data_IF_867288950302
#
_entry.id   IF_867288950302
#
_cell.length_a   1.000
_cell.length_b   1.000
_cell.length_c   1.000
_cell.angle_alpha   90.00
_cell.angle_beta   90.00
_cell.angle_gamma   90.00
#
_symmetry.space_group_name_H-M   'P 1'
#
loop_
_entity.id
_entity.type
_entity.pdbx_description
1 polymer ?
#
# COMPACT_ATOMS: atom_id res chain seq x y z
N UNK A 1 3.30 10.59 -12.75
CA UNK A 1 2.62 11.17 -11.35
C UNK A 1 4.22 11.11 -10.08
N UNK A 2 4.26 11.51 -9.76
CA UNK A 2 5.05 11.60 -8.42
C UNK A 2 3.62 11.77 -6.98
N UNK A 3 4.20 11.26 -5.68
CA UNK A 3 3.31 11.82 -4.50
C UNK A 3 4.34 11.49 -3.11
N UNK A 4 3.57 12.70 -2.49
CA UNK A 4 4.37 12.69 -1.02
C UNK A 4 3.27 12.95 -0.26
N UNK A 5 2.72 12.21 0.50
CA UNK A 5 1.99 12.02 2.08
C UNK A 5 2.26 11.64 3.16
N UNK A 6 2.06 12.41 4.34
CA UNK A 6 2.33 12.53 5.75
C UNK A 6 1.51 12.46 6.62
N UNK A 7 1.10 11.68 7.62
CA UNK A 7 0.11 11.62 9.05
C UNK A 7 0.34 11.06 9.81
N UNK A 8 0.27 11.78 10.53
CA UNK A 8 0.19 11.23 12.17
C UNK A 8 -0.57 10.09 12.31
N UNK A 9 0.40 8.99 12.94
CA UNK A 9 0.09 7.70 13.07
C UNK A 9 -0.52 8.00 15.32
N UNK A 10 -1.06 7.55 16.09
CA UNK A 10 -1.24 7.12 17.76
C UNK A 10 -1.09 6.49 17.65
N UNK A 11 0.63 5.83 17.67
CA UNK A 11 1.20 4.73 18.06
C UNK A 11 2.69 4.86 17.72
N UNK A 12 3.50 4.58 18.35
CA UNK A 12 5.08 4.82 18.52
C UNK A 12 5.20 4.14 16.96
N UNK A 13 6.85 4.95 16.63
CA UNK A 13 7.24 3.91 15.29
C UNK A 13 8.07 2.67 15.47
N UNK A 14 8.24 2.47 16.64
CA UNK A 14 8.57 0.93 16.81
C UNK A 14 7.45 -0.06 17.36
N UNK A 15 6.72 0.45 17.84
CA UNK A 15 5.36 -0.60 18.28
C UNK A 15 4.64 -0.75 16.49
N UNK A 16 4.62 0.16 15.63
CA UNK A 16 4.01 0.42 14.61
C UNK A 16 4.72 -0.40 13.85
N UNK A 17 5.74 -0.26 13.87
CA UNK A 17 7.48 -1.05 12.68
C UNK A 17 6.84 -2.73 13.00
N UNK A 18 6.81 -2.78 14.37
CA UNK A 18 6.92 -4.21 15.44
C UNK A 18 5.60 -4.37 14.68
N UNK A 19 4.32 -3.98 14.82
CA UNK A 19 3.39 -4.72 14.21
C UNK A 19 2.78 -4.67 13.00
N UNK A 20 3.64 -3.69 11.93
CA UNK A 20 3.45 -4.02 10.33
C UNK A 20 4.25 -4.96 10.24
N UNK A 21 4.84 -6.16 10.45
CA UNK A 21 5.53 -7.04 10.86
C UNK A 21 5.23 -8.31 10.55
N UNK A 22 3.81 -8.42 11.43
CA UNK A 22 2.98 -9.25 11.33
C UNK A 22 1.93 -9.63 10.63
N UNK A 23 1.40 -10.84 10.18
CA UNK A 23 0.11 -11.66 9.77
C UNK A 23 -0.70 -11.13 10.46
N UNK A 24 -0.79 -10.89 11.67
CA UNK A 24 -2.11 -10.80 12.19
C UNK A 24 -2.96 -9.11 11.69
N UNK A 25 -1.66 -8.40 11.85
CA UNK A 25 -1.72 -6.81 11.32
C UNK A 25 -1.88 -6.82 9.60
N UNK A 26 -1.33 -7.60 9.14
CA UNK A 26 -1.92 -7.78 7.58
C UNK A 26 -3.41 -7.88 7.17
N UNK A 27 -3.80 -9.32 8.24
CA UNK A 27 -5.38 -9.50 7.74
C UNK A 27 -6.16 -8.65 7.91
N UNK A 28 -5.83 -8.13 9.30
CA UNK A 28 -6.38 -6.89 9.53
C UNK A 28 -6.79 -5.70 8.68
N UNK A 29 -5.58 -5.24 8.32
CA UNK A 29 -5.45 -3.72 7.35
C UNK A 29 -6.54 -4.46 6.43
N UNK A 30 -5.99 -5.45 5.88
CA UNK A 30 -6.36 -6.64 4.67
C UNK A 30 -8.34 -6.17 4.67
N UNK A 31 -8.60 -6.79 5.95
CA UNK A 31 -10.01 -6.40 5.77
C UNK A 31 -10.60 -5.26 6.17
N UNK A 32 -10.08 -4.43 6.54
CA UNK A 32 -10.49 -3.11 7.29
C UNK A 32 -10.32 -1.95 5.61
N UNK A 33 -9.74 -2.68 4.47
CA UNK A 33 -9.48 -1.73 3.27
C UNK A 33 -10.35 -3.02 2.23
N UNK A 34 -10.78 -3.29 2.69
CA UNK A 34 -12.22 -4.67 2.61
C UNK A 34 -11.26 -5.39 0.61
N UNK A 35 -10.15 -5.85 0.77
CA UNK A 35 -9.47 -6.88 0.30
C UNK A 35 -10.20 -8.04 -0.04
N UNK A 36 -10.11 -8.79 -1.12
CA UNK A 36 -10.69 -10.08 -1.68
C UNK A 36 -9.34 -10.83 -1.10
N UNK A 37 -8.41 -10.51 -1.72
CA UNK A 37 -7.19 -11.04 -0.82
C UNK A 37 -6.40 -10.60 -0.82
N UNK A 38 -5.06 -10.78 0.44
CA UNK A 38 -3.90 -10.27 0.57
C UNK A 38 -3.05 -11.55 1.11
N UNK A 39 -1.90 -11.85 0.19
CA UNK A 39 -1.33 -13.72 0.12
C UNK A 39 0.00 -12.59 -0.13
N UNK A 40 0.74 -13.76 1.25
CA UNK A 40 2.21 -13.52 1.42
C UNK A 40 2.61 -14.65 0.21
N UNK A 41 3.01 -14.53 -1.04
CA UNK A 41 3.90 -15.59 -1.54
C UNK A 41 5.40 -15.77 -1.34
N UNK A 42 6.44 -15.20 -1.08
CA UNK A 42 7.90 -15.47 -0.56
C UNK A 42 8.19 -14.64 0.85
N UNK A 43 8.77 -14.79 1.07
CA UNK A 43 9.73 -13.48 2.43
C UNK A 43 10.90 -14.66 2.70
N UNK A 44 12.03 -13.43 2.23
CA UNK A 44 13.12 -14.18 2.26
C UNK A 44 13.44 -12.69 4.20
N UNK A 45 14.45 -13.63 4.92
CA UNK A 45 15.08 -12.18 5.97
C UNK A 45 16.27 -12.76 5.50
N UNK A 46 17.19 -11.70 5.82
CA UNK A 46 18.97 -11.95 5.65
C UNK A 46 19.15 -10.25 6.08
N UNK A 47 20.07 -10.74 7.29
CA UNK A 47 20.73 -9.75 7.80
C UNK A 47 19.63 -8.62 8.45
N UNK A 48 19.78 -7.55 8.46
CA UNK A 48 18.82 -6.64 8.69
C UNK A 48 17.66 -6.12 7.64
N UNK A 49 17.58 -7.19 6.41
CA UNK A 49 16.58 -6.74 5.60
C UNK A 49 15.85 -8.03 5.35
N UNK A 50 14.02 -7.51 5.46
CA UNK A 50 12.74 -8.24 5.61
C UNK A 50 12.81 -8.29 3.93
N UNK A 51 12.32 -9.22 2.76
CA UNK A 51 12.08 -8.83 1.85
C UNK A 51 11.04 -9.88 1.65
N UNK A 52 9.88 -9.38 0.87
CA UNK A 52 8.56 -9.92 0.99
C UNK A 52 8.34 -9.60 -0.24
N UNK A 53 6.99 -10.60 -0.94
CA UNK A 53 6.31 -10.81 -2.41
C UNK A 53 4.95 -10.73 -1.99
N UNK A 54 4.17 -10.25 -1.79
CA UNK A 54 2.64 -10.10 -1.92
C UNK A 54 2.00 -9.86 -2.89
N UNK A 55 0.78 -10.50 -3.03
CA UNK A 55 -0.24 -10.56 -4.09
C UNK A 55 -1.43 -9.88 -3.42
N UNK A 56 -1.40 -8.98 -3.88
CA UNK A 56 -2.99 -8.19 -3.30
C UNK A 56 -4.12 -8.11 -4.22
N UNK A 57 -5.12 -8.75 -3.68
CA UNK A 57 -6.89 -8.85 -4.89
C UNK A 57 -7.89 -7.79 -4.34
N UNK A 58 -8.38 -6.65 -4.69
CA UNK A 58 -9.01 -5.71 -4.35
C UNK A 58 -9.93 -5.90 -5.52
N UNK A 59 -11.74 -5.29 -5.15
CA UNK A 59 -12.57 -4.74 -5.71
C UNK A 59 -12.00 -3.56 -6.72
N UNK A 60 -12.41 -3.22 -7.55
CA UNK A 60 -12.06 -1.77 -8.03
C UNK A 60 -13.30 -0.74 -8.11
N UNK A 61 -13.05 0.35 -7.24
CA UNK A 61 -13.89 1.13 -6.59
C UNK A 61 -14.63 2.14 -8.11
N UNK A 62 -16.11 1.80 -8.00
CA UNK A 62 -16.82 2.07 -9.20
C UNK A 62 -16.79 3.15 -9.35
N UNK A 63 -16.82 4.35 -8.00
CA UNK A 63 -16.76 5.79 -8.14
C UNK A 63 -15.04 6.06 -8.97
N UNK A 64 -14.07 5.43 -9.40
CA UNK A 64 -13.54 5.85 -10.22
C UNK A 64 -12.95 5.51 -11.51
N UNK A 65 -13.63 4.22 -11.41
CA UNK A 65 -13.61 3.39 -12.78
C UNK A 65 -14.95 2.39 -13.17
N UNK A 66 -15.72 2.91 -13.73
CA UNK A 66 -16.52 2.23 -14.40
C UNK A 66 -16.63 0.37 -14.95
N UNK A 67 -17.20 0.05 -15.07
CA UNK A 67 -17.13 -1.75 -15.61
C UNK A 67 -16.73 -1.44 -16.78
N UNK A 68 -17.35 -0.69 -17.60
CA UNK A 68 -17.00 -0.60 -19.30
C UNK A 68 -15.44 -0.53 -19.19
N UNK A 69 -15.35 0.84 -18.72
CA UNK A 69 -13.40 1.04 -18.55
C UNK A 69 -12.85 -0.32 -17.69
N UNK A 70 -12.99 -0.49 -16.95
CA UNK A 70 -12.27 -1.20 -16.01
C UNK A 70 -12.35 -3.01 -17.45
N UNK A 71 -13.12 -2.90 -17.32
CA UNK A 71 -13.19 -4.71 -18.60
C UNK A 71 -12.29 -4.20 -19.55
N UNK A 72 -12.27 -3.05 -20.45
CA UNK A 72 -11.47 -2.60 -21.51
C UNK A 72 -10.03 -2.01 -20.98
N UNK A 73 -9.69 -1.77 -19.77
CA UNK A 73 -8.05 -1.47 -19.22
C UNK A 73 -7.53 -2.63 -18.83
N UNK A 74 -8.37 -3.44 -17.85
CA UNK A 74 -7.69 -4.28 -17.23
C UNK A 74 -8.57 -5.75 -17.17
N UNK A 75 -9.78 -6.01 -18.05
CA UNK A 75 -10.37 -7.17 -18.87
C UNK A 75 -10.81 -7.77 -17.44
N UNK A 76 -11.03 -7.00 -16.23
CA UNK A 76 -11.70 -8.00 -14.97
C UNK A 76 -12.34 -6.38 -14.19
N UNK A 77 -13.47 -7.16 -13.49
CA UNK A 77 -13.56 -6.25 -12.17
C UNK A 77 -12.96 -5.91 -10.90
N UNK A 78 -11.94 -6.82 -10.97
CA UNK A 78 -11.00 -7.08 -9.92
C UNK A 78 -9.84 -6.57 -10.70
N UNK A 79 -9.34 -5.70 -9.32
CA UNK A 79 -7.48 -5.42 -9.47
C UNK A 79 -6.91 -6.18 -8.81
N UNK A 80 -5.71 -6.32 -9.52
CA UNK A 80 -4.94 -8.06 -8.85
C UNK A 80 -3.65 -7.16 -9.43
N UNK A 81 -2.39 -7.69 -8.34
CA UNK A 81 -1.31 -7.33 -8.16
C UNK A 81 -0.72 -7.87 -7.29
N UNK A 82 1.23 -7.96 -7.82
CA UNK A 82 2.01 -8.45 -6.95
C UNK A 82 2.69 -7.10 -6.58
N UNK A 83 3.04 -6.92 -4.79
CA UNK A 83 3.86 -6.01 -4.35
C UNK A 83 4.88 -6.53 -4.31
N UNK A 84 6.56 -6.34 -4.24
CA UNK A 84 7.77 -6.40 -3.88
C UNK A 84 7.59 -5.52 -2.27
N UNK A 85 8.13 -5.92 -1.29
CA UNK A 85 8.42 -5.19 -0.16
C UNK A 85 9.84 -5.23 0.17
N UNK A 86 10.83 -3.80 0.44
CA UNK A 86 12.26 -4.57 1.26
C UNK A 86 11.85 -3.89 2.04
N UNK A 87 12.01 -4.25 3.36
CA UNK A 87 11.49 -3.55 4.70
C UNK A 87 13.17 -3.81 5.60
N UNK A 88 13.56 -2.34 6.00
CA UNK A 88 14.78 -2.28 6.78
C UNK A 88 14.42 -2.05 8.17
N UNK A 89 14.91 -3.51 8.76
CA UNK A 89 14.58 -3.90 10.08
C UNK A 89 14.96 -3.16 11.14
N UNK A 90 16.26 -2.48 11.19
CA UNK A 90 17.08 -1.57 12.38
C UNK A 90 16.66 0.30 11.54
N UNK A 91 15.91 0.22 10.51
CA UNK A 91 15.49 1.77 10.03
C UNK A 91 14.40 1.87 9.85
N UNK A 92 13.48 2.48 10.25
CA UNK A 92 12.08 2.37 9.98
C UNK A 92 11.19 2.82 8.92
N UNK A 93 11.36 1.87 7.63
CA UNK A 93 11.78 1.80 6.10
C UNK A 93 11.20 0.74 5.04
N UNK A 94 10.65 0.88 4.52
CA UNK A 94 9.51 0.10 3.54
C UNK A 94 10.36 0.44 2.26
N UNK A 95 10.50 0.02 1.43
CA UNK A 95 10.88 0.67 -0.28
C UNK A 95 9.45 -0.83 -0.81
N UNK A 96 8.40 -0.46 -1.40
CA UNK A 96 7.47 -0.59 -2.24
C UNK A 96 8.06 -0.74 -3.78
N UNK A 97 7.44 -1.88 -4.74
CA UNK A 97 7.46 -2.00 -5.92
C UNK A 97 6.36 -2.47 -6.58
N UNK A 98 5.51 -2.03 -7.10
CA UNK A 98 4.15 -2.82 -7.72
C UNK A 98 4.06 -3.47 -8.83
N UNK A 99 3.71 -4.80 -8.86
CA UNK A 99 4.39 -5.93 -10.45
C UNK A 99 2.95 -5.78 -10.59
N UNK A 100 2.33 -5.37 -11.96
CA UNK A 100 0.94 -5.37 -12.20
C UNK A 100 1.05 -6.80 -13.17
N UNK A 101 -0.04 -7.64 -13.20
CA UNK A 101 -0.20 -8.82 -13.79
C UNK A 101 -0.49 -8.45 -15.40
N UNK A 102 -0.57 -7.54 -15.70
CA UNK A 102 -0.46 -6.92 -17.48
C UNK A 102 0.08 -5.30 -17.29
N UNK A 103 0.33 -5.43 -18.58
CA UNK A 103 1.42 -4.01 -18.55
C UNK A 103 2.39 -3.39 -18.39
N UNK A 104 3.07 -4.48 -17.67
CA UNK A 104 4.48 -4.43 -17.02
C UNK A 104 5.37 -3.31 -17.51
N UNK A 105 5.61 -3.37 -18.91
CA UNK A 105 6.41 -2.15 -19.57
C UNK A 105 5.49 -0.81 -19.26
N UNK A 106 4.45 -0.65 -19.60
CA UNK A 106 3.47 0.55 -19.67
C UNK A 106 2.96 0.86 -17.90
N UNK A 107 3.72 0.38 -16.82
CA UNK A 107 3.01 0.45 -15.72
C UNK A 107 3.95 0.16 -14.64
N UNK A 108 4.40 1.03 -14.24
CA UNK A 108 5.52 1.49 -12.82
C UNK A 108 5.32 1.98 -11.89
N UNK A 109 5.09 1.32 -10.68
CA UNK A 109 4.57 1.97 -9.04
C UNK A 109 5.94 1.48 -8.54
N UNK A 110 6.32 2.50 -7.85
CA UNK A 110 7.03 2.26 -6.54
C UNK A 110 7.09 3.13 -5.44
N UNK A 111 8.14 3.13 -4.39
CA UNK A 111 8.20 3.87 -3.28
C UNK A 111 8.63 3.58 -2.18
N UNK A 112 8.71 4.69 -1.35
CA UNK A 112 9.07 4.61 0.66
C UNK A 112 8.13 4.56 0.96
N UNK A 113 8.12 3.68 2.16
CA UNK A 113 7.05 4.22 3.57
C UNK A 113 8.43 4.47 4.40
N UNK A 114 8.33 5.58 5.34
CA UNK A 114 9.14 5.79 6.01
C UNK A 114 7.89 6.08 7.76
N UNK A 115 8.84 5.74 9.00
CA UNK A 115 8.12 6.47 10.03
C UNK A 115 9.11 6.90 11.22
N UNK A 116 8.82 8.65 11.06
CA UNK A 116 9.54 9.53 11.68
C UNK A 116 9.01 9.47 13.45
N UNK A 117 9.53 9.02 14.44
CA UNK A 117 8.81 8.99 15.77
C UNK A 117 8.91 10.69 16.13
N UNK A 118 7.55 11.05 16.96
CA UNK A 118 7.28 12.06 17.74
C UNK A 118 7.91 12.05 19.01
N UNK A 119 7.31 11.26 19.63
CA UNK A 119 7.33 10.61 20.56
C UNK A 119 7.02 8.93 21.46
N UNK A 120 6.87 8.43 22.54
CA UNK A 120 6.79 7.32 22.82
C UNK A 120 5.27 6.92 22.83
N UNK A 121 4.26 7.40 21.91
CA UNK A 121 2.81 7.04 21.89
C UNK A 121 2.38 7.49 20.45
N UNK A 122 3.25 8.09 19.72
CA UNK A 122 3.06 8.47 18.09
C UNK A 122 4.27 8.78 17.30
N UNK A 123 3.61 8.70 15.90
CA UNK A 123 5.17 8.65 14.80
C UNK A 123 4.37 9.59 13.80
N UNK A 124 4.88 9.89 12.86
CA UNK A 124 4.87 10.37 11.53
C UNK A 124 5.17 9.47 10.17
N UNK A 125 4.23 9.05 9.72
CA UNK A 125 4.20 7.71 8.70
C UNK A 125 4.18 8.92 7.22
N UNK A 126 5.34 8.57 6.73
CA UNK A 126 5.61 9.50 5.45
C UNK A 126 5.83 8.21 4.41
N UNK A 127 4.33 8.47 3.62
CA UNK A 127 4.56 7.48 2.29
C UNK A 127 4.88 8.56 0.76
N UNK A 128 6.53 7.98 0.17
CA UNK A 128 6.62 8.57 -1.30
C UNK A 128 6.48 7.49 -2.31
N UNK A 129 6.11 8.02 -3.39
CA UNK A 129 5.84 7.29 -4.66
C UNK A 129 5.71 7.92 -5.71
N UNK A 130 6.66 6.91 -7.06
CA UNK A 130 6.16 7.51 -8.13
C UNK A 130 5.60 6.38 -8.77
N UNK A 131 4.15 6.93 -9.94
CA UNK A 131 3.85 6.40 -10.82
C UNK A 131 3.99 6.50 -11.88
N UNK A 132 4.34 5.77 -12.98
CA UNK A 132 4.45 5.84 -14.74
C UNK A 132 3.52 5.33 -15.11
N UNK A 133 2.68 5.42 -15.78
CA UNK A 133 1.47 4.88 -16.54
C UNK A 133 1.73 5.28 -18.22
N UNK A 134 2.02 4.53 -18.99
CA UNK A 134 2.40 4.97 -20.39
C UNK A 134 0.67 3.82 -21.44
N UNK A 135 -0.30 4.12 -20.78
CA UNK A 135 -1.49 3.47 -21.47
C UNK A 135 -2.49 4.56 -22.79
N UNK A 136 -2.07 4.32 -23.74
CA UNK A 136 -2.25 5.32 -24.85
C UNK A 136 -4.14 5.46 -24.63
N UNK A 137 -4.57 6.72 -24.71
CA UNK A 137 -6.19 7.26 -23.84
C UNK A 137 -6.52 6.97 -22.45
N UNK A 138 -5.59 6.71 -21.89
CA UNK A 138 -5.74 6.23 -20.82
C UNK A 138 -4.87 6.92 -18.93
N UNK A 139 -3.75 7.34 -19.66
CA UNK A 139 -3.01 7.77 -18.65
C UNK A 139 -3.46 8.80 -17.48
N UNK A 140 -3.96 9.90 -18.12
CA UNK A 140 -4.99 11.17 -17.65
C UNK A 140 -5.92 10.47 -16.42
N UNK A 141 -6.61 9.57 -16.82
CA UNK A 141 -7.84 8.91 -15.81
C UNK A 141 -6.91 7.79 -15.15
N UNK A 142 -6.12 7.24 -15.70
CA UNK A 142 -4.89 6.30 -13.90
C UNK A 142 -4.68 6.95 -13.09
N UNK A 143 -4.00 7.89 -13.76
CA UNK A 143 -3.40 9.09 -12.43
C UNK A 143 -4.14 9.71 -11.44
N UNK A 144 -5.04 9.91 -11.92
CA UNK A 144 -6.47 10.74 -11.16
C UNK A 144 -6.97 9.63 -10.48
N UNK A 145 -6.88 8.73 -10.66
CA UNK A 145 -7.53 7.03 -9.86
C UNK A 145 -6.07 7.31 -8.66
N UNK A 146 -5.00 6.67 -9.21
CA UNK A 146 -4.33 6.36 -8.00
C UNK A 146 -3.56 8.13 -6.88
N UNK A 147 -4.07 9.10 -7.38
CA UNK A 147 -3.72 9.97 -6.57
C UNK A 147 -5.08 10.09 -5.79
N UNK A 148 -6.41 9.66 -5.88
CA UNK A 148 -7.45 9.74 -5.32
C UNK A 148 -7.54 8.45 -4.28
N UNK A 149 -6.80 7.66 -4.58
CA UNK A 149 -6.93 6.10 -3.65
C UNK A 149 -4.92 6.48 -2.60
N UNK A 150 -4.60 7.13 -3.15
CA UNK A 150 -3.15 7.86 -2.42
C UNK A 150 -3.81 8.60 -0.90
N UNK A 151 -4.52 9.64 -1.45
CA UNK A 151 -5.15 10.30 -0.64
C UNK A 151 -6.36 9.74 0.74
N UNK A 152 -6.87 9.07 -0.21
CA UNK A 152 -8.01 8.00 0.76
C UNK A 152 -7.06 7.14 1.57
N UNK A 153 -6.57 6.85 1.73
CA UNK A 153 -5.79 5.64 1.97
C UNK A 153 -4.49 5.96 3.22
N UNK A 154 -4.48 7.40 3.29
CA UNK A 154 -3.65 8.78 4.36
C UNK A 154 -4.32 8.69 5.31
N UNK A 155 -6.33 8.74 5.36
CA UNK A 155 -6.96 9.29 6.74
C UNK A 155 -7.45 7.65 7.06
N UNK A 156 -7.30 7.04 6.02
CA UNK A 156 -8.61 5.82 6.33
C UNK A 156 -7.13 4.88 7.23
N UNK A 157 -5.82 5.00 6.75
CA UNK A 157 -4.84 4.26 7.71
C UNK A 157 -4.52 4.82 9.46
N UNK A 158 -4.67 5.81 9.84
CA UNK A 158 -4.71 5.92 10.82
C UNK A 158 -5.90 5.59 11.18
N UNK A 159 -7.30 5.67 10.81
CA UNK A 159 -8.26 5.35 11.43
C UNK A 159 -8.15 3.57 12.09
N UNK A 160 -7.44 3.07 10.63
CA UNK A 160 -7.46 1.50 11.01
C UNK A 160 -6.10 0.95 12.19
N UNK A 161 -5.40 2.46 12.66
CA UNK A 161 -4.41 2.07 13.92
C UNK A 161 -5.02 2.27 15.14
N UNK A 162 -5.74 3.38 14.62
CA UNK A 162 -6.51 3.84 16.10
C UNK A 162 -7.42 2.17 16.32
N UNK A 163 -8.43 1.74 15.45
CA UNK A 163 -8.88 0.68 15.78
C UNK A 163 -8.30 -0.60 16.18
N UNK A 164 -7.55 -0.75 15.34
CA UNK A 164 -5.96 -2.11 15.89
C UNK A 164 -5.95 -1.59 17.44
N UNK A 165 -5.56 -0.65 18.04
CA UNK A 165 -4.73 -0.44 19.36
C UNK A 165 -6.30 -0.64 20.39
N UNK A 166 -7.41 -0.21 19.87
CA UNK A 166 -8.51 -0.69 20.77
C UNK A 166 -9.03 -2.10 20.91
N UNK A 167 -8.55 -2.25 19.79
CA UNK A 167 -8.72 -3.78 19.88
C UNK A 167 -8.46 -5.16 20.68
N UNK A 168 -6.67 -4.77 20.54
CA UNK A 168 -6.05 -5.31 20.98
C UNK A 168 -4.40 -4.81 21.82
N UNK A 169 -5.02 -3.81 22.72
CA UNK A 169 -4.52 -3.28 23.64
C UNK A 169 -5.43 -4.08 25.08
#
# INVERSE_FOLDING_TARGET
MVFYLENEIPMSAQELWQTMHTKRFDAFVAKEYNLLAYIELEKQISNDIMKRRVRIISKIDRNYLTRSIAKRILGSDILVYEEIQKKYLNRFELHWQIIPPVFKDKFKASGLLKLEPIDNSKCIRIREGSLDISLFGANRLMEIIAAAQSKKSKDRFCQIVEKWKTLNV
#
